data_IF_456155768739
#
_entry.id   IF_456155768739
#
_cell.length_a   1.000
_cell.length_b   1.000
_cell.length_c   1.000
_cell.angle_alpha   90.00
_cell.angle_beta   90.00
_cell.angle_gamma   90.00
#
_symmetry.space_group_name_H-M   'P 1'
#
loop_
_entity.id
_entity.type
_entity.pdbx_description
1 polymer ?
#
# COMPACT_ATOMS: atom_id res chain seq x y z
N UNK A 1 -21.80 42.58 20.55
CA UNK A 1 -21.90 41.40 19.13
C UNK A 1 -21.45 40.49 19.32
N UNK A 2 -21.99 39.25 19.48
CA UNK A 2 -21.53 37.71 19.11
C UNK A 2 -20.17 37.33 18.51
N UNK A 3 -19.52 36.66 19.10
CA UNK A 3 -18.69 35.28 18.76
C UNK A 3 -19.23 35.19 17.55
N UNK A 4 -17.97 35.47 16.64
CA UNK A 4 -18.26 34.35 15.04
C UNK A 4 -16.84 34.78 14.05
N UNK A 5 -15.44 34.49 14.46
CA UNK A 5 -14.75 34.36 14.17
C UNK A 5 -13.72 33.09 14.19
N UNK A 6 -14.22 31.85 14.66
CA UNK A 6 -13.34 30.55 15.01
C UNK A 6 -14.02 29.85 14.10
N UNK A 7 -14.75 29.82 13.12
CA UNK A 7 -15.55 28.62 11.99
C UNK A 7 -15.14 28.31 10.62
N UNK A 8 -13.89 28.75 10.45
CA UNK A 8 -13.34 28.64 9.37
C UNK A 8 -12.03 27.84 9.20
N UNK A 9 -11.47 27.89 9.86
CA UNK A 9 -9.90 27.40 10.61
C UNK A 9 -9.96 25.48 10.36
N UNK A 10 -11.05 24.79 10.49
CA UNK A 10 -11.65 23.66 10.65
C UNK A 10 -11.42 22.56 9.67
N UNK A 11 -11.55 23.05 8.38
CA UNK A 11 -11.86 22.02 7.27
C UNK A 11 -10.85 21.20 6.32
N UNK A 12 -9.32 21.69 6.67
CA UNK A 12 -8.67 21.15 6.36
C UNK A 12 -7.81 20.24 6.60
N UNK A 13 -7.75 19.32 7.89
CA UNK A 13 -7.38 18.59 8.40
C UNK A 13 -7.93 17.01 7.51
N UNK A 14 -8.60 17.08 7.13
CA UNK A 14 -9.16 15.58 6.79
C UNK A 14 -9.04 14.95 5.54
N UNK A 15 -7.82 15.66 4.62
CA UNK A 15 -7.33 14.93 3.79
C UNK A 15 -5.85 14.23 3.59
N UNK A 16 -5.76 13.66 4.40
CA UNK A 16 -4.55 12.74 4.78
C UNK A 16 -4.62 11.61 4.66
N UNK A 17 -5.93 10.87 4.95
CA UNK A 17 -6.37 9.62 5.04
C UNK A 17 -6.48 8.50 3.70
N UNK A 18 -6.70 8.99 2.61
CA UNK A 18 -7.38 8.54 1.56
C UNK A 18 -6.31 8.00 0.41
N UNK A 19 -4.64 8.22 0.59
CA UNK A 19 -3.76 7.90 -0.39
C UNK A 19 -3.38 6.94 -0.12
N UNK A 20 -3.68 6.45 1.09
CA UNK A 20 -2.54 5.10 1.59
C UNK A 20 -3.03 3.65 0.75
N UNK A 21 -4.32 3.51 0.45
CA UNK A 21 -5.04 2.11 0.12
C UNK A 21 -4.41 2.23 -0.92
N UNK A 22 -4.52 2.98 -1.82
CA UNK A 22 -4.21 2.99 -3.82
C UNK A 22 -2.95 3.08 -3.79
N UNK A 23 -1.82 3.51 -3.15
CA UNK A 23 -0.50 2.97 -3.21
C UNK A 23 -0.23 1.60 -2.71
N UNK A 24 -0.66 0.56 -2.15
CA UNK A 24 -0.21 -0.23 -1.53
C UNK A 24 -0.94 -1.03 -2.89
N UNK A 25 -1.79 -0.97 -3.61
CA UNK A 25 -2.51 -1.88 -4.68
C UNK A 25 -1.58 -1.55 -6.05
N UNK A 26 -0.84 -0.43 -6.08
CA UNK A 26 -0.20 0.06 -7.31
C UNK A 26 1.33 -0.80 -6.95
N UNK A 27 1.79 -0.80 -5.88
CA UNK A 27 2.95 -1.39 -5.39
C UNK A 27 2.48 -3.36 -5.80
N UNK A 28 1.42 -3.59 -5.20
CA UNK A 28 1.10 -5.07 -5.60
C UNK A 28 0.81 -5.08 -7.34
N UNK A 29 0.13 -4.50 -8.05
CA UNK A 29 0.40 -4.82 -9.34
C UNK A 29 1.52 -4.70 -10.22
N UNK A 30 2.39 -3.38 -9.47
CA UNK A 30 3.79 -3.94 -10.26
C UNK A 30 4.33 -5.00 -9.49
N UNK A 31 4.23 -5.59 -8.70
CA UNK A 31 4.94 -6.80 -8.20
C UNK A 31 4.77 -7.54 -8.84
N UNK A 32 3.63 -7.97 -9.27
CA UNK A 32 2.43 -9.03 -10.26
C UNK A 32 3.35 -8.87 -11.52
N UNK A 33 3.56 -7.65 -11.99
CA UNK A 33 4.11 -7.50 -13.54
C UNK A 33 5.02 -7.92 -13.26
N UNK A 34 6.04 -7.66 -12.34
CA UNK A 34 7.63 -8.22 -12.11
C UNK A 34 7.80 -10.09 -12.02
N UNK A 35 6.54 -10.40 -11.85
CA UNK A 35 6.54 -11.63 -11.63
C UNK A 35 6.32 -12.21 -12.66
N UNK A 36 5.42 -11.87 -13.53
CA UNK A 36 5.17 -12.27 -15.07
C UNK A 36 6.17 -11.68 -15.95
N UNK A 37 7.08 -10.94 -15.96
CA UNK A 37 8.29 -10.60 -16.79
C UNK A 37 9.46 -11.62 -16.19
N UNK A 38 9.03 -12.66 -15.15
CA UNK A 38 10.09 -13.76 -15.11
C UNK A 38 11.69 -12.42 -14.08
N UNK A 39 10.88 -11.59 -13.47
CA UNK A 39 12.04 -10.71 -12.26
C UNK A 39 11.26 -10.95 -11.21
N UNK A 40 11.22 -12.09 -10.31
CA UNK A 40 11.19 -12.81 -9.29
C UNK A 40 11.53 -12.25 -8.24
N UNK A 41 12.92 -11.63 -8.39
CA UNK A 41 13.66 -11.27 -7.63
C UNK A 41 12.79 -9.64 -6.97
N UNK A 42 13.05 -9.03 -8.36
CA UNK A 42 12.33 -7.89 -7.60
C UNK A 42 10.97 -7.75 -7.00
N UNK A 43 10.03 -8.56 -8.15
CA UNK A 43 8.83 -8.73 -7.22
C UNK A 43 8.80 -8.89 -5.53
N UNK A 44 9.79 -10.13 -5.52
CA UNK A 44 9.55 -10.57 -3.88
C UNK A 44 10.19 -9.14 -3.15
N UNK A 45 10.93 -8.26 -3.21
CA UNK A 45 11.48 -6.55 -3.05
C UNK A 45 10.24 -6.14 -2.51
N UNK A 46 9.55 -5.59 -3.67
CA UNK A 46 8.04 -5.12 -3.78
C UNK A 46 6.65 -5.66 -2.71
N UNK A 47 6.93 -7.08 -2.63
CA UNK A 47 6.14 -7.75 -2.15
C UNK A 47 6.48 -7.26 -0.32
N UNK A 48 7.95 -7.53 -0.15
CA UNK A 48 8.24 -6.94 1.10
C UNK A 48 8.49 -5.78 1.49
N UNK A 49 8.61 -4.59 0.87
CA UNK A 49 7.54 -2.99 0.97
C UNK A 49 6.53 -2.86 1.50
N UNK A 50 6.01 -3.66 0.40
CA UNK A 50 4.10 -3.69 0.80
C UNK A 50 3.63 -4.01 2.47
N UNK A 51 4.41 -5.42 2.55
CA UNK A 51 4.46 -5.98 4.18
C UNK A 51 5.25 -4.85 5.25
N UNK A 52 6.02 -4.01 4.90
CA UNK A 52 6.88 -2.95 5.78
C UNK A 52 5.76 -1.87 5.73
N UNK A 53 5.47 -1.13 4.74
CA UNK A 53 5.06 0.09 4.77
C UNK A 53 3.16 0.14 4.65
N UNK A 54 2.58 -1.56 4.48
CA UNK A 54 0.83 -1.08 4.73
C UNK A 54 0.59 -2.41 4.93
N UNK A 55 1.37 -2.58 5.85
CA UNK A 55 0.96 -4.11 6.93
C UNK A 55 -0.56 -4.56 7.04
N UNK A 56 -1.85 -3.41 7.39
CA UNK A 56 -2.76 -3.64 7.48
C UNK A 56 -3.71 -4.12 6.05
N UNK A 57 -3.04 -3.49 4.68
CA UNK A 57 -3.71 -3.60 3.60
C UNK A 57 -3.96 -4.81 3.00
N UNK A 58 -5.28 -4.75 2.43
CA UNK A 58 -5.53 -5.61 1.35
C UNK A 58 -4.32 -6.40 0.68
N UNK A 59 -3.50 -5.47 0.06
CA UNK A 59 -2.66 -5.89 -0.50
C UNK A 59 -1.43 -6.57 0.21
N UNK A 60 -0.99 -6.16 1.25
CA UNK A 60 -0.76 -7.30 2.40
C UNK A 60 -0.75 -8.52 2.31
N UNK A 61 -2.00 -8.82 2.56
CA UNK A 61 -2.22 -9.89 2.83
C UNK A 61 -1.88 -10.59 1.16
N UNK A 62 -2.79 -10.18 0.40
CA UNK A 62 -1.78 -10.86 -0.76
C UNK A 62 -0.20 -11.02 -1.48
N UNK A 63 0.53 -10.20 -0.53
CA UNK A 63 1.99 -10.14 -0.82
C UNK A 63 2.15 -11.35 0.02
N UNK A 64 2.03 -11.17 1.33
CA UNK A 64 2.31 -12.83 1.98
C UNK A 64 2.14 -13.94 1.56
N UNK A 65 0.96 -14.10 0.96
CA UNK A 65 0.28 -15.79 -0.15
C UNK A 65 1.71 -15.79 -1.02
N UNK A 66 1.56 -14.89 -1.83
CA UNK A 66 2.87 -14.69 -3.04
C UNK A 66 3.87 -15.05 -2.69
N UNK A 67 4.75 -14.36 -1.17
CA UNK A 67 6.03 -14.40 -1.19
C UNK A 67 6.22 -16.29 -0.34
N UNK A 68 5.15 -16.75 0.00
CA UNK A 68 5.25 -18.13 0.48
C UNK A 68 5.23 -19.00 -0.51
N UNK A 69 3.95 -18.63 -1.87
CA UNK A 69 4.30 -19.62 -3.14
C UNK A 69 5.26 -19.55 -3.69
N UNK A 70 6.33 -18.18 -3.64
CA UNK A 70 7.48 -18.02 -4.32
C UNK A 70 8.97 -18.77 -3.31
N UNK A 71 8.80 -18.74 -1.95
CA UNK A 71 9.45 -19.55 -1.46
C UNK A 71 9.48 -21.60 -1.39
N UNK A 72 8.16 -21.84 -2.18
CA UNK A 72 7.87 -23.36 -2.32
C UNK A 72 8.15 -23.15 -3.51
N UNK A 73 8.74 -22.99 -4.46
CA UNK A 73 9.45 -22.66 -5.85
C UNK A 73 11.11 -23.67 -5.93
N UNK A 74 11.02 -24.97 -6.23
CA UNK A 74 12.42 -25.13 -5.77
C UNK A 74 13.22 -24.42 -7.00
#
# INVERSE_FOLDING_TARGET
MTRSAFGILSVFLLAGTACSSDQAAELLETAQFEERQHNEAHAVEIYKEILSRYPASPAAQTAKTRLAQLAEKP
#
